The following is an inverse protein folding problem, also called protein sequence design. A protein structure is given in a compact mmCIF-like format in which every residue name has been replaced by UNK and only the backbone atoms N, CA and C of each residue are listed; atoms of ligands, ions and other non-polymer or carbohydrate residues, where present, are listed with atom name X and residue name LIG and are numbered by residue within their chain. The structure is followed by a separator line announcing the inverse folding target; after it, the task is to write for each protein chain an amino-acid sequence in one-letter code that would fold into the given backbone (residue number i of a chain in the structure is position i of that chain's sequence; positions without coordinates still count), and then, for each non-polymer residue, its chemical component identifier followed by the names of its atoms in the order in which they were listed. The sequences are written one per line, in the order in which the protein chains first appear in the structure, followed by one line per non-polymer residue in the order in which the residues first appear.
data_IF_414039504067
#
_entry.id   IF_414039504067
#
_cell.length_a   1.000
_cell.length_b   1.000
_cell.length_c   1.000
_cell.angle_alpha   90.00
_cell.angle_beta   90.00
_cell.angle_gamma   90.00
#
_symmetry.space_group_name_H-M   'P 1'
#
loop_
_entity.id
_entity.type
_entity.pdbx_description
1 polymer ?
#
# COMPACT_ATOMS: atom_id res chain seq x y z
N UNK A 1 9.00 -31.13 -4.62
CA UNK A 1 8.00 -30.06 -5.72
C UNK A 1 8.27 -28.63 -5.29
N UNK A 2 9.47 -27.40 -5.31
CA UNK A 2 9.11 -26.10 -5.33
C UNK A 2 7.88 -25.41 -5.74
N UNK A 3 7.08 -24.43 -4.92
CA UNK A 3 5.85 -23.93 -5.26
C UNK A 3 6.68 -22.97 -5.96
N UNK A 4 5.94 -23.33 -7.23
CA UNK A 4 5.95 -22.39 -8.25
C UNK A 4 5.27 -21.08 -7.55
N UNK A 5 5.85 -19.72 -8.03
CA UNK A 5 4.91 -18.80 -6.75
C UNK A 5 4.16 -18.20 -8.27
N UNK A 6 3.13 -17.52 -7.92
CA UNK A 6 2.31 -17.20 -9.12
C UNK A 6 3.13 -16.03 -10.27
N UNK A 7 3.00 -16.41 -11.33
CA UNK A 7 4.13 -16.28 -12.71
C UNK A 7 3.07 -14.75 -12.47
N UNK A 8 4.01 -13.87 -12.67
CA UNK A 8 3.71 -12.51 -13.10
C UNK A 8 3.65 -11.89 -14.92
N UNK A 9 2.42 -11.34 -15.00
CA UNK A 9 2.11 -10.73 -16.24
C UNK A 9 3.56 -10.17 -16.48
N UNK A 10 3.74 -10.62 -18.14
CA UNK A 10 5.25 -10.31 -18.36
C UNK A 10 5.50 -8.63 -18.57
N UNK A 11 3.95 -7.57 -18.54
CA UNK A 11 4.67 -6.07 -18.65
C UNK A 11 4.78 -5.79 -16.81
N UNK A 12 4.16 -6.47 -16.33
CA UNK A 12 4.61 -6.19 -14.66
C UNK A 12 5.87 -5.99 -14.17
N UNK A 13 6.31 -7.77 -14.67
CA UNK A 13 7.82 -8.51 -15.01
C UNK A 13 8.80 -7.26 -15.50
N UNK A 14 8.40 -6.64 -16.35
CA UNK A 14 9.56 -5.76 -16.92
C UNK A 14 9.92 -4.42 -16.56
N UNK A 15 8.68 -3.80 -15.96
CA UNK A 15 8.63 -3.21 -15.00
C UNK A 15 9.26 -3.23 -13.93
N UNK A 16 9.49 -4.11 -12.79
CA UNK A 16 9.85 -4.29 -11.83
C UNK A 16 11.59 -4.36 -11.94
N UNK A 17 12.04 -5.98 -12.97
CA UNK A 17 13.41 -5.55 -13.61
C UNK A 17 14.05 -4.04 -14.22
N UNK A 18 13.23 -3.48 -14.79
CA UNK A 18 13.75 -2.49 -15.51
C UNK A 18 13.78 -1.30 -13.61
N UNK A 19 13.04 -1.36 -12.81
CA UNK A 19 13.78 -0.80 -11.08
C UNK A 19 14.67 -1.45 -10.82
N UNK A 20 14.48 -3.25 -10.82
CA UNK A 20 16.04 -3.54 -10.00
C UNK A 20 16.81 -2.99 -11.09
N UNK A 21 16.86 -2.90 -11.99
CA UNK A 21 18.50 -2.34 -12.98
C UNK A 21 19.11 -1.00 -12.54
N UNK A 22 18.22 -0.40 -11.96
CA UNK A 22 18.66 1.17 -11.26
C UNK A 22 19.74 0.81 -10.32
N UNK A 23 19.36 -0.27 -9.49
CA UNK A 23 20.21 -0.41 -8.30
C UNK A 23 21.92 -1.25 -8.53
N UNK A 24 21.43 -1.86 -9.54
CA UNK A 24 22.55 -3.05 -10.15
C UNK A 24 24.20 -2.13 -9.69
N UNK A 25 24.97 -3.38 -9.11
CA UNK A 25 26.06 -3.24 -8.71
C UNK A 25 27.23 -2.55 -9.71
N UNK A 26 27.14 -2.72 -10.89
CA UNK A 26 27.38 -2.81 -12.15
C UNK A 26 27.79 -1.01 -12.32
N UNK A 27 26.85 -0.64 -12.05
CA UNK A 27 26.84 1.46 -12.01
C UNK A 27 27.13 1.91 -11.02
N UNK A 28 28.03 2.74 -11.34
CA UNK A 28 28.61 3.53 -10.30
C UNK A 28 27.63 3.75 -9.19
N UNK A 29 27.68 4.01 -7.78
CA UNK A 29 27.64 4.48 -6.37
C UNK A 29 26.38 5.40 -6.83
N UNK A 30 27.21 6.97 -7.09
CA UNK A 30 26.54 8.33 -6.98
C UNK A 30 25.53 7.92 -8.46
N UNK A 31 25.64 7.06 -9.40
CA UNK A 31 24.66 7.15 -10.98
C UNK A 31 23.80 6.79 -10.15
N UNK A 32 23.53 5.68 -9.47
CA UNK A 32 22.94 4.83 -8.90
C UNK A 32 21.62 5.73 -8.19
N UNK A 33 22.21 6.41 -7.08
CA UNK A 33 21.78 7.17 -6.23
C UNK A 33 20.87 8.78 -7.18
N UNK A 34 21.69 9.14 -7.89
CA UNK A 34 20.73 10.06 -8.89
C UNK A 34 19.22 9.08 -9.32
N UNK A 35 19.57 8.05 -9.96
CA UNK A 35 18.28 7.52 -10.89
C UNK A 35 17.36 6.65 -9.58
N UNK A 36 17.68 6.26 -8.74
CA UNK A 36 16.84 6.39 -7.60
C UNK A 36 16.01 7.29 -7.17
N UNK A 37 17.09 8.76 -6.66
CA UNK A 37 15.94 9.99 -5.88
C UNK A 37 15.17 10.23 -7.01
N UNK A 38 15.01 9.91 -8.47
CA UNK A 38 14.82 10.67 -9.84
C UNK A 38 13.06 9.71 -9.80
N UNK A 39 13.58 8.54 -9.85
CA UNK A 39 12.34 7.64 -9.52
C UNK A 39 11.42 8.16 -8.20
N UNK A 40 12.02 7.79 -7.41
CA UNK A 40 11.51 8.46 -5.95
C UNK A 40 10.74 9.92 -5.73
N UNK A 41 11.23 10.40 -6.41
CA UNK A 41 10.90 12.12 -7.25
C UNK A 41 9.38 11.85 -7.71
N UNK A 42 9.00 11.40 -9.06
CA UNK A 42 8.20 10.58 -9.86
C UNK A 42 7.09 9.65 -9.56
N UNK A 43 7.85 9.03 -8.15
CA UNK A 43 6.99 7.88 -7.44
C UNK A 43 5.16 8.43 -7.07
N UNK A 44 5.20 9.46 -6.47
CA UNK A 44 3.81 9.55 -5.85
C UNK A 44 2.74 10.18 -7.00
N UNK A 45 3.14 10.65 -8.21
CA UNK A 45 2.32 11.03 -9.73
C UNK A 45 2.49 9.47 -10.17
N UNK A 46 3.36 9.05 -10.59
CA UNK A 46 3.76 7.43 -11.23
C UNK A 46 2.27 6.87 -10.28
N UNK A 47 2.25 6.37 -8.97
CA UNK A 47 1.88 5.56 -8.37
C UNK A 47 0.13 5.78 -7.96
N UNK A 48 -0.07 7.32 -8.03
CA UNK A 48 -1.62 7.83 -8.15
C UNK A 48 -2.23 7.38 -9.31
N UNK A 49 -1.61 7.88 -10.73
CA UNK A 49 -1.99 7.46 -11.84
C UNK A 49 -1.98 5.51 -12.34
N UNK A 50 -0.91 5.47 -11.90
CA UNK A 50 -1.43 3.54 -11.55
C UNK A 50 -2.87 2.60 -11.00
N UNK A 51 -2.89 4.04 -9.83
CA UNK A 51 -4.07 3.82 -8.80
C UNK A 51 -5.13 4.05 -9.72
N UNK A 52 -5.50 4.95 -10.59
CA UNK A 52 -6.43 5.87 -11.12
C UNK A 52 -6.72 4.91 -12.49
N UNK A 53 -6.19 4.68 -12.98
CA UNK A 53 -6.01 3.49 -14.03
C UNK A 53 -6.80 1.94 -14.00
N UNK A 54 -6.00 1.58 -12.67
CA UNK A 54 -6.85 0.25 -12.10
C UNK A 54 -8.35 0.75 -11.78
N UNK A 55 -8.32 1.86 -11.23
CA UNK A 55 -10.13 1.66 -10.48
C UNK A 55 -10.65 2.46 -12.12
N UNK A 56 -10.47 3.14 -13.28
CA UNK A 56 -10.92 2.96 -14.34
C UNK A 56 -11.25 1.69 -14.74
N UNK A 57 -10.14 0.51 -15.58
CA UNK A 57 -10.54 -0.72 -15.55
C UNK A 57 -11.39 -1.34 -15.25
N UNK A 58 -11.33 -1.49 -13.19
CA UNK A 58 -12.66 -2.18 -13.12
C UNK A 58 -13.62 -1.73 -13.01
N UNK A 59 -14.22 -0.12 -13.15
CA UNK A 59 -15.62 0.73 -13.44
C UNK A 59 -15.90 0.11 -15.18
N UNK A 60 -14.52 0.15 -15.95
CA UNK A 60 -15.33 -0.65 -17.49
C UNK A 60 -15.81 -2.15 -17.26
N UNK A 61 -15.51 -2.94 -16.46
CA UNK A 61 -15.60 -3.89 -16.09
C UNK A 61 -16.93 -3.93 -15.78
N UNK A 62 -17.37 -3.31 -14.39
CA UNK A 62 -18.71 -3.03 -14.04
C UNK A 62 -19.91 -2.19 -14.94
N UNK A 63 -19.38 -1.21 -15.67
CA UNK A 63 -19.71 -0.50 -16.58
C UNK A 63 -20.62 -1.82 -18.10
N UNK A 64 -19.55 -2.72 -18.48
CA UNK A 64 -19.80 -3.69 -19.30
C UNK A 64 -21.00 -4.93 -18.93
N UNK A 65 -21.65 -4.32 -17.49
CA UNK A 65 -22.33 -5.33 -17.03
C UNK A 65 -22.13 -6.88 -15.88
N UNK A 66 -20.76 -6.72 -15.45
CA UNK A 66 -19.95 -7.71 -14.42
C UNK A 66 -20.59 -6.97 -13.03
N UNK A 67 -21.21 -8.25 -12.26
CA UNK A 67 -21.10 -8.18 -10.52
C UNK A 67 -19.67 -7.83 -10.52
N UNK A 68 -19.65 -7.21 -8.97
CA UNK A 68 -18.67 -7.13 -8.31
C UNK A 68 -18.15 -8.14 -7.75
N UNK A 69 -18.52 -9.73 -7.95
CA UNK A 69 -18.14 -10.83 -6.97
C UNK A 69 -17.83 -11.47 -8.38
N UNK A 70 -18.38 -11.12 -9.99
CA UNK A 70 -17.78 -11.56 -10.95
C UNK A 70 -15.92 -10.80 -11.37
N UNK A 71 -16.37 -9.40 -11.13
CA UNK A 71 -15.04 -8.97 -11.18
C UNK A 71 -13.96 -9.31 -10.09
N UNK A 72 -14.39 -9.76 -8.71
CA UNK A 72 -13.33 -10.47 -7.92
C UNK A 72 -13.00 -11.99 -8.18
N UNK A 73 -13.63 -12.92 -8.98
CA UNK A 73 -13.41 -13.64 -10.05
C UNK A 73 -12.24 -13.39 -10.78
N UNK A 74 -12.78 -13.02 -11.85
CA UNK A 74 -11.90 -12.59 -12.75
C UNK A 74 -10.49 -12.23 -12.64
N UNK A 75 -10.49 -11.37 -11.44
CA UNK A 75 -8.97 -10.25 -11.57
C UNK A 75 -8.68 -10.82 -10.27
N UNK A 76 -9.15 -11.98 -9.67
CA UNK A 76 -8.17 -12.46 -8.27
C UNK A 76 -8.08 -11.44 -7.08
N UNK A 77 -8.48 -10.02 -6.96
CA UNK A 77 -8.90 -9.41 -6.13
C UNK A 77 -9.95 -9.58 -5.25
N UNK A 78 -9.72 -9.14 -4.09
CA UNK A 78 -11.04 -9.96 -2.72
C UNK A 78 -12.55 -9.08 -3.17
N UNK A 79 -13.48 -9.34 -3.35
CA UNK A 79 -14.59 -8.42 -3.42
C UNK A 79 -14.74 -7.91 -2.45
N UNK A 80 -14.31 -7.18 -1.22
CA UNK A 80 -14.21 -6.20 -0.69
C UNK A 80 -13.13 -5.32 -1.06
N UNK A 81 -12.42 -5.33 -1.55
CA UNK A 81 -11.17 -4.79 -2.34
C UNK A 81 -11.31 -4.02 -4.02
N UNK A 82 -12.24 -4.89 -4.60
CA UNK A 82 -13.08 -4.30 -5.64
C UNK A 82 -14.04 -3.23 -5.38
N UNK A 83 -14.61 -3.27 -4.45
CA UNK A 83 -15.40 -2.32 -4.06
C UNK A 83 -15.12 -1.25 -3.91
N UNK A 84 -13.86 -1.21 -2.96
CA UNK A 84 -12.96 0.26 -2.50
C UNK A 84 -12.36 0.64 -3.66
N UNK A 85 -11.81 -0.40 -4.46
CA UNK A 85 -11.24 0.73 -5.53
C UNK A 85 -12.29 1.24 -6.81
N UNK A 86 -13.05 0.57 -6.61
CA UNK A 86 -14.44 1.48 -8.00
C UNK A 86 -14.60 2.32 -7.21
N UNK A 87 -14.82 2.76 -5.87
CA UNK A 87 -15.57 4.11 -5.36
C UNK A 87 -14.38 4.83 -4.63
N UNK A 88 -12.63 4.78 -4.90
CA UNK A 88 -11.57 5.09 -4.86
C UNK A 88 -11.44 5.47 -3.51
N UNK A 89 -11.83 4.34 -2.76
CA UNK A 89 -10.99 4.45 -1.22
C UNK A 89 -9.54 4.31 -1.58
N UNK A 90 -8.88 4.56 -1.09
CA UNK A 90 -7.46 4.27 -1.16
C UNK A 90 -7.53 4.75 0.05
N UNK A 91 -7.26 5.69 1.68
CA UNK A 91 -7.71 5.01 2.86
C UNK A 91 -8.18 4.30 3.76
N UNK A 92 -7.82 3.56 4.16
CA UNK A 92 -8.63 2.59 5.13
C UNK A 92 -9.22 3.43 6.16
N UNK A 93 -10.59 3.82 6.36
CA UNK A 93 -11.15 4.54 7.50
C UNK A 93 -10.62 4.11 8.90
N UNK A 94 -10.17 4.84 9.41
CA UNK A 94 -9.58 4.48 10.96
C UNK A 94 -11.06 3.77 11.45
N UNK A 95 -11.03 2.39 11.81
CA UNK A 95 -12.08 1.58 12.73
C UNK A 95 -11.99 2.89 13.89
N UNK A 96 -12.87 3.26 14.35
CA UNK A 96 -12.94 4.55 15.31
C UNK A 96 -13.19 3.47 16.40
N UNK A 97 -12.10 2.69 17.48
CA UNK A 97 -11.90 2.39 18.37
C UNK A 97 -13.12 3.18 19.04
N UNK A 98 -14.55 1.88 19.46
CA UNK A 98 -15.57 2.24 20.42
C UNK A 98 -14.78 2.25 21.83
N UNK A 99 -13.92 3.48 22.15
CA UNK A 99 -13.48 3.54 23.50
C UNK A 99 -14.55 3.53 24.44
N UNK A 100 -15.15 2.78 24.67
CA UNK A 100 -16.64 3.14 26.19
C UNK A 100 -15.40 3.12 27.81
N UNK A 101 -16.13 4.72 27.68
CA UNK A 101 -15.51 5.39 29.06
C UNK A 101 -15.15 4.44 30.38
N UNK A 102 -14.14 4.04 31.17
CA UNK A 102 -14.30 4.81 32.16
C UNK A 102 -12.70 5.51 32.82
N UNK A 103 -12.81 6.83 32.78
CA UNK A 103 -12.14 7.75 33.70
C UNK A 103 -12.98 7.99 34.57
N UNK A 104 -12.50 8.65 36.19
CA UNK A 104 -11.48 8.48 36.70
C UNK A 104 -11.86 8.67 38.31
N UNK A 105 -10.81 8.28 39.26
CA UNK A 105 -10.31 8.90 40.37
C UNK A 105 -9.32 8.25 41.19
N UNK A 106 -7.86 9.07 41.88
CA UNK A 106 -7.26 8.70 43.00
C UNK A 106 -6.34 8.38 43.47
N UNK A 107 -5.63 7.81 44.08
CA UNK A 107 -4.88 8.73 44.85
C UNK A 107 -3.10 9.01 44.49
N UNK A 108 -2.28 10.04 44.03
CA UNK A 108 -1.87 10.86 44.96
C UNK A 108 -1.40 10.09 46.63
N UNK A 109 0.32 9.61 46.56
CA UNK A 109 0.83 9.61 47.82
C UNK A 109 2.69 10.41 47.09
N UNK A 110 2.65 11.29 47.88
CA UNK A 110 4.29 11.82 47.93
C UNK A 110 5.28 11.41 48.88
N UNK A 111 6.45 10.91 48.80
CA UNK A 111 7.06 10.96 49.46
C UNK A 111 8.69 11.15 48.90
N UNK A 112 9.30 12.51 49.32
CA UNK A 112 10.21 12.48 49.89
C UNK A 112 11.52 12.26 49.72
N UNK A 113 12.61 12.45 49.73
CA UNK A 113 13.76 13.20 49.58
C UNK A 113 14.27 12.11 51.02
N UNK A 114 15.52 11.85 49.62
CA UNK A 114 17.07 11.71 50.30
C UNK A 114 17.82 12.95 50.19
N UNK A 115 18.45 12.79 51.15
CA UNK A 115 19.73 13.41 51.21
C UNK A 115 20.80 12.28 51.71
N UNK A 116 22.06 12.84 50.72
CA UNK A 116 23.47 12.58 50.88
C UNK A 116 24.01 12.12 52.45
N UNK A 117 24.68 10.66 52.14
CA UNK A 117 26.23 10.93 52.87
C UNK A 117 26.76 9.29 52.93
#
# INVERSE_FOLDING_TARGET
MGEEGPQLDEEVQRVLEAIESLGSPEVPAAARAKRLTQLLDEWPDTHSRVREMRQDAMKELQDDGLSLRAISAETGVSFGRVREIIQGITKRPAKKSAAKHKTPDKEHEVAADEPET
#
